data_IF_611514710497
#
_entry.id   IF_611514710497
#
_cell.length_a   1.000
_cell.length_b   1.000
_cell.length_c   1.000
_cell.angle_alpha   90.00
_cell.angle_beta   90.00
_cell.angle_gamma   90.00
#
_symmetry.space_group_name_H-M   'P 1'
#
loop_
_entity.id
_entity.type
_entity.pdbx_description
1 polymer ?
#
# COMPACT_ATOMS: atom_id res chain seq x y z
N UNK A 1 -32.49 -22.47 -8.78
CA UNK A 1 -31.98 -21.38 -9.62
C UNK A 1 -30.41 -20.66 -9.57
N UNK A 2 -29.02 -20.68 -10.39
CA UNK A 2 -27.98 -20.22 -9.86
C UNK A 2 -28.03 -18.57 -9.48
N UNK A 3 -29.16 -18.23 -8.62
CA UNK A 3 -29.00 -17.07 -8.73
C UNK A 3 -28.85 -15.43 -7.83
N UNK A 4 -27.58 -16.11 -6.96
CA UNK A 4 -26.48 -14.87 -5.96
C UNK A 4 -25.33 -15.47 -5.81
N UNK A 5 -24.05 -15.64 -6.65
CA UNK A 5 -23.09 -16.29 -6.47
C UNK A 5 -21.91 -14.94 -5.36
N UNK A 6 -22.28 -14.11 -5.32
CA UNK A 6 -22.17 -13.24 -4.14
C UNK A 6 -23.11 -12.05 -3.76
N UNK A 7 -22.82 -11.48 -2.68
CA UNK A 7 -24.18 -10.57 -1.86
C UNK A 7 -24.00 -9.26 -2.54
N UNK A 8 -25.04 -8.29 -2.51
CA UNK A 8 -25.32 -7.06 -3.20
C UNK A 8 -24.52 -5.83 -2.66
N UNK A 9 -23.64 -6.21 -1.43
CA UNK A 9 -22.64 -5.25 -1.29
C UNK A 9 -21.32 -5.64 -1.97
N UNK A 10 -20.69 -6.83 -2.19
CA UNK A 10 -20.04 -7.58 -2.68
C UNK A 10 -19.86 -7.25 -4.28
N UNK A 11 -21.08 -7.33 -4.97
CA UNK A 11 -21.04 -7.00 -6.21
C UNK A 11 -21.06 -5.08 -6.13
N UNK A 12 -21.50 -4.53 -5.48
CA UNK A 12 -21.19 -2.78 -5.95
C UNK A 12 -20.29 -2.79 -5.20
N UNK A 13 -19.18 -3.18 -4.40
CA UNK A 13 -18.00 -3.07 -3.74
C UNK A 13 -17.20 -2.94 -5.16
N UNK A 14 -17.42 -4.48 -5.78
CA UNK A 14 -16.09 -5.01 -7.21
C UNK A 14 -16.67 -3.93 -8.24
N UNK A 15 -18.49 -3.39 -8.46
CA UNK A 15 -18.00 -2.37 -9.68
C UNK A 15 -17.15 -0.62 -9.62
N UNK A 16 -17.58 -0.50 -7.78
CA UNK A 16 -16.93 0.80 -7.28
C UNK A 16 -15.15 0.51 -7.73
N UNK A 17 -14.75 -0.80 -7.25
CA UNK A 17 -13.37 -0.90 -7.09
C UNK A 17 -13.01 -0.92 -8.47
N UNK A 18 -13.44 -1.86 -9.79
CA UNK A 18 -13.36 -2.06 -10.87
C UNK A 18 -13.46 -0.89 -11.77
N UNK A 19 -14.17 0.51 -11.53
CA UNK A 19 -14.04 1.58 -11.94
C UNK A 19 -13.09 2.81 -11.88
N UNK A 20 -13.25 2.36 -10.18
CA UNK A 20 -12.11 3.16 -9.76
C UNK A 20 -10.91 2.83 -10.03
N UNK A 21 -10.37 1.90 -10.07
CA UNK A 21 -9.03 1.20 -10.52
C UNK A 21 -8.86 1.62 -12.16
N UNK A 22 -9.70 1.45 -13.04
CA UNK A 22 -9.65 2.27 -14.52
C UNK A 22 -9.55 3.38 -14.62
N UNK A 23 -10.60 4.13 -14.18
CA UNK A 23 -10.18 6.05 -13.37
C UNK A 23 -8.67 5.83 -12.95
N UNK A 24 -8.56 5.60 -12.41
CA UNK A 24 -7.28 5.88 -11.62
C UNK A 24 -6.00 5.89 -12.30
N UNK A 25 -5.72 4.65 -13.27
CA UNK A 25 -4.56 3.82 -13.84
C UNK A 25 -4.56 4.48 -15.51
N UNK A 26 -5.81 5.19 -15.66
CA UNK A 26 -6.09 6.29 -16.70
C UNK A 26 -5.21 7.68 -16.34
N UNK A 27 -5.81 7.68 -15.64
CA UNK A 27 -4.84 9.36 -14.84
C UNK A 27 -3.74 9.44 -14.84
N UNK A 28 -2.87 8.23 -14.02
CA UNK A 28 -1.24 8.21 -13.43
C UNK A 28 -0.68 7.92 -14.87
N UNK A 29 -1.21 6.93 -15.86
CA UNK A 29 -0.36 7.01 -17.41
C UNK A 29 -0.60 7.78 -18.15
N UNK A 30 -1.65 8.74 -17.99
CA UNK A 30 -1.93 9.75 -19.17
C UNK A 30 -1.79 11.43 -18.76
N UNK A 31 -1.87 11.66 -16.93
CA UNK A 31 -1.90 13.03 -16.72
C UNK A 31 -0.28 13.00 -15.93
N UNK A 32 0.14 12.36 -15.23
CA UNK A 32 1.21 11.67 -14.30
C UNK A 32 2.64 11.20 -14.77
N UNK A 33 2.48 10.74 -16.38
CA UNK A 33 3.41 10.35 -16.86
C UNK A 33 3.75 9.01 -16.39
N UNK A 34 3.53 8.37 -15.79
CA UNK A 34 3.84 7.03 -15.39
C UNK A 34 3.79 6.04 -16.64
N UNK A 35 5.29 5.60 -16.08
CA UNK A 35 5.52 4.33 -17.26
C UNK A 35 4.79 3.49 -17.37
N UNK A 36 4.24 2.52 -16.32
CA UNK A 36 3.34 1.63 -16.19
C UNK A 36 2.77 1.79 -14.64
N UNK A 37 1.57 0.84 -14.59
CA UNK A 37 1.03 1.24 -13.18
C UNK A 37 0.95 -0.43 -11.96
N UNK A 38 1.12 -0.64 -11.00
CA UNK A 38 1.23 -1.92 -10.69
C UNK A 38 0.13 -1.85 -9.76
N UNK A 39 -0.88 -2.33 -10.34
CA UNK A 39 -2.30 -2.53 -9.57
C UNK A 39 -2.29 -3.41 -8.42
N UNK A 40 -1.33 -4.11 -8.03
CA UNK A 40 -1.10 -4.59 -6.48
C UNK A 40 -0.97 -3.83 -5.61
N UNK A 41 -0.67 -3.09 -6.06
CA UNK A 41 -0.29 -1.29 -5.07
C UNK A 41 -1.65 -0.73 -4.53
N UNK A 42 -2.44 -1.31 -4.96
CA UNK A 42 -3.87 -0.61 -4.64
C UNK A 42 -4.54 -1.76 -3.48
N UNK A 43 -4.14 -2.34 -3.61
CA UNK A 43 -4.73 -3.70 -2.16
C UNK A 43 -3.76 -3.72 -0.70
N UNK A 44 -5.00 -4.03 -0.03
CA UNK A 44 -4.14 -3.77 1.73
C UNK A 44 -3.17 -4.87 1.44
N UNK A 45 -2.74 -5.44 1.56
CA UNK A 45 -1.86 -6.19 1.60
C UNK A 45 -0.67 -6.19 1.62
N UNK A 46 0.20 -5.27 1.90
CA UNK A 46 1.09 -4.59 2.19
C UNK A 46 0.76 -3.87 3.61
N UNK A 47 -0.35 -3.39 4.24
CA UNK A 47 -0.76 -3.01 5.55
C UNK A 47 -0.89 -4.24 6.46
N UNK A 48 -1.27 -5.24 5.43
CA UNK A 48 -1.52 -6.63 6.05
C UNK A 48 -0.44 -7.62 6.77
N UNK A 49 0.59 -7.46 5.77
CA UNK A 49 2.30 -7.87 5.93
C UNK A 49 2.85 -6.85 6.82
N UNK A 50 2.51 -5.82 6.62
CA UNK A 50 3.36 -4.83 8.25
C UNK A 50 2.62 -5.82 9.79
N UNK A 51 1.51 -5.90 9.38
CA UNK A 51 0.51 -6.37 10.99
C UNK A 51 1.24 -7.65 11.13
N UNK A 52 1.44 -8.57 9.89
CA UNK A 52 2.11 -9.82 10.32
C UNK A 52 3.44 -9.95 11.05
N UNK A 53 4.12 -8.37 10.20
CA UNK A 53 5.76 -8.26 10.78
C UNK A 53 5.21 -7.73 12.29
N UNK A 54 4.69 -6.74 13.01
CA UNK A 54 4.41 -5.92 14.19
C UNK A 54 4.27 -7.63 15.02
N UNK A 55 3.12 -8.58 14.71
CA UNK A 55 2.91 -9.72 15.84
C UNK A 55 4.12 -10.43 15.84
N UNK A 56 5.07 -10.48 14.76
CA UNK A 56 6.18 -11.09 14.71
C UNK A 56 7.01 -10.76 15.38
N UNK A 57 7.18 -9.54 15.57
CA UNK A 57 8.22 -8.90 16.22
C UNK A 57 8.33 -8.89 18.03
N UNK A 58 7.03 -9.08 18.19
CA UNK A 58 6.37 -9.35 19.56
C UNK A 58 6.38 -10.65 19.97
N UNK A 59 7.42 -11.49 19.23
CA UNK A 59 7.36 -13.07 19.68
C UNK A 59 5.96 -14.11 19.19
N UNK A 60 5.47 -13.15 17.94
CA UNK A 60 4.34 -14.15 17.42
C UNK A 60 3.24 -13.91 18.39
N UNK A 61 2.57 -12.93 18.98
CA UNK A 61 1.55 -12.63 19.87
C UNK A 61 0.23 -12.18 18.60
N UNK A 62 -0.46 -12.87 18.56
CA UNK A 62 -1.89 -12.73 17.80
C UNK A 62 -2.68 -11.10 17.97
N UNK A 63 -2.56 -11.07 19.46
CA UNK A 63 -3.27 -10.16 20.55
C UNK A 63 -2.46 -8.99 20.48
N UNK A 64 -2.00 -7.88 19.99
CA UNK A 64 -1.14 -7.14 20.00
C UNK A 64 -1.74 -5.65 20.57
N UNK A 65 -1.40 -4.96 21.59
CA UNK A 65 -1.87 -4.48 22.33
C UNK A 65 -1.18 -3.14 21.87
N UNK A 66 -1.48 -1.88 21.99
CA UNK A 66 -0.95 -0.19 21.26
C UNK A 66 -0.02 -0.20 21.80
N UNK A 67 1.12 -0.77 23.40
CA UNK A 67 2.24 -0.57 23.42
C UNK A 67 3.57 -1.78 22.91
N UNK A 68 2.91 -2.65 22.40
CA UNK A 68 3.54 -3.47 22.00
C UNK A 68 3.62 -3.48 20.15
N UNK A 69 2.62 -2.77 19.90
CA UNK A 69 2.52 -2.51 18.49
C UNK A 69 3.35 -0.57 18.83
N UNK A 70 3.37 0.00 19.17
CA UNK A 70 4.14 1.08 19.47
C UNK A 70 5.63 0.75 19.24
N UNK A 71 5.94 -0.04 20.10
CA UNK A 71 7.37 -0.38 20.45
C UNK A 71 8.14 -1.01 19.37
N UNK A 72 7.25 -2.23 18.93
CA UNK A 72 7.48 -3.08 17.40
C UNK A 72 7.48 -1.95 16.07
N UNK A 73 6.75 -0.84 15.81
CA UNK A 73 6.86 -0.21 15.12
C UNK A 73 8.44 0.91 15.29
N UNK A 74 8.60 1.43 16.68
CA UNK A 74 10.08 1.81 16.95
C UNK A 74 11.26 0.79 16.60
N UNK A 75 11.13 -0.75 16.84
CA UNK A 75 11.91 -1.22 16.39
C UNK A 75 12.23 -1.55 14.90
N UNK A 76 10.92 -1.62 14.25
CA UNK A 76 10.91 -1.85 12.83
C UNK A 76 12.29 -0.56 12.42
N UNK A 77 11.73 0.98 12.53
CA UNK A 77 11.93 1.41 12.23
C UNK A 77 13.42 1.76 12.55
N UNK A 78 14.01 1.78 13.86
CA UNK A 78 15.86 1.31 14.34
C UNK A 78 16.42 0.61 13.65
N UNK A 79 16.11 -0.82 13.09
CA UNK A 79 16.61 -1.85 12.63
C UNK A 79 16.68 -1.72 11.24
N UNK A 80 15.75 -0.75 10.47
CA UNK A 80 16.01 -0.74 9.08
C UNK A 80 15.26 -2.33 8.18
N UNK A 81 14.46 -3.03 8.72
CA UNK A 81 13.77 -4.01 8.66
C UNK A 81 13.24 -4.31 7.69
N UNK A 82 12.38 -3.18 7.56
CA UNK A 82 11.22 -2.57 6.46
C UNK A 82 11.96 -1.60 5.62
N UNK A 83 12.44 -1.78 4.37
CA UNK A 83 12.41 -0.42 3.81
C UNK A 83 11.81 -0.15 2.50
N UNK A 84 11.52 0.71 2.10
CA UNK A 84 10.80 1.02 0.79
C UNK A 84 11.69 1.57 -0.58
N UNK A 85 10.76 1.61 -1.68
CA UNK A 85 11.66 1.33 -2.78
C UNK A 85 12.08 2.88 -3.14
N UNK A 86 13.21 3.29 -3.19
CA UNK A 86 14.25 4.31 -3.44
C UNK A 86 13.75 5.38 -4.88
N UNK A 87 13.43 4.44 -5.80
CA UNK A 87 13.01 4.49 -7.01
C UNK A 87 11.90 4.70 -7.15
N UNK A 88 12.03 5.35 -8.31
CA UNK A 88 10.15 5.63 -8.51
C UNK A 88 10.13 5.47 -10.34
N UNK A 89 8.81 4.79 -10.50
CA UNK A 89 8.37 4.81 -12.58
C UNK A 89 7.78 5.78 -12.87
N UNK A 90 8.83 7.23 -12.46
CA UNK A 90 8.58 8.45 -13.20
C UNK A 90 9.63 9.00 -13.00
N UNK A 91 10.22 9.64 -14.48
CA UNK A 91 11.12 10.23 -14.71
C UNK A 91 11.55 11.47 -12.99
N UNK A 92 12.39 11.97 -12.30
CA UNK A 92 12.28 12.79 -11.54
C UNK A 92 13.00 14.10 -12.25
N UNK A 93 11.25 14.94 -12.31
CA UNK A 93 11.17 16.08 -12.06
C UNK A 93 12.55 16.87 -11.21
N UNK A 94 13.96 17.61 -11.41
CA UNK A 94 14.66 17.84 -10.93
C UNK A 94 13.68 18.98 -9.60
N UNK A 95 13.78 18.30 -8.42
CA UNK A 95 12.75 18.97 -7.38
C UNK A 95 14.48 19.50 -6.75
N UNK A 96 14.71 20.45 -6.78
CA UNK A 96 15.70 21.30 -6.07
C UNK A 96 15.18 21.36 -4.90
N UNK A 97 15.15 20.32 -3.73
CA UNK A 97 15.05 20.24 -2.47
C UNK A 97 15.60 19.20 -1.22
N UNK A 98 16.50 19.63 -1.09
CA UNK A 98 17.16 18.22 -0.24
C UNK A 98 16.10 18.32 1.21
N UNK A 99 15.98 16.89 1.97
CA UNK A 99 15.34 16.58 3.18
C UNK A 99 14.03 15.76 2.82
N UNK A 100 14.06 14.39 3.44
CA UNK A 100 13.31 13.75 3.61
C UNK A 100 11.48 14.20 3.26
N UNK A 101 11.43 13.57 2.13
CA UNK A 101 9.77 12.34 1.97
C UNK A 101 9.45 12.26 0.74
N UNK A 102 10.35 11.22 0.24
CA UNK A 102 9.72 10.86 -1.73
C UNK A 102 9.81 9.24 -0.88
N UNK A 103 8.20 9.29 -0.23
CA UNK A 103 7.94 8.07 -0.10
C UNK A 103 6.55 8.05 -1.02
N UNK A 104 6.10 8.75 -1.43
CA UNK A 104 4.58 8.89 -2.09
C UNK A 104 4.38 8.54 -3.86
N UNK A 105 6.15 8.71 -4.31
CA UNK A 105 5.75 8.23 -5.59
C UNK A 105 5.96 7.07 -5.80
N UNK A 106 5.54 5.84 -4.73
CA UNK A 106 6.02 4.74 -5.28
C UNK A 106 4.38 3.81 -5.13
N UNK A 107 3.50 4.00 -6.38
CA UNK A 107 2.16 3.57 -6.42
C UNK A 107 2.46 3.18 -8.19
#
# INVERSE_FOLDING_TARGET
SPSQFVTTETYEALLLTTYSTVACVQHLLTKEEFGFVLTRKFSSDAIESLFGSLRRSQGCNDQLNVRAAISGIEKILKTGLITASQQSNVSHAASTSSGMTSAIRCI
#
